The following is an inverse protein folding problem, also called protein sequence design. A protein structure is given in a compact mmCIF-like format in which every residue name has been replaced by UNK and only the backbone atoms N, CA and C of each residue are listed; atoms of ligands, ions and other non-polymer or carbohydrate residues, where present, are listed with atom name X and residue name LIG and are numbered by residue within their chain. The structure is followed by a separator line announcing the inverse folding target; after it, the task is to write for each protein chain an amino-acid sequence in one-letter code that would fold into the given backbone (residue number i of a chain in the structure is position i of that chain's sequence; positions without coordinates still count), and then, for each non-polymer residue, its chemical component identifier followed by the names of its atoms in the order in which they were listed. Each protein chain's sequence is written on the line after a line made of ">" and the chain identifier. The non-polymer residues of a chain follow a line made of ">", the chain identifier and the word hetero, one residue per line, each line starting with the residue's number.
data_IF_775403769722
#
_entry.id   IF_775403769722
#
_cell.length_a   1.000
_cell.length_b   1.000
_cell.length_c   1.000
_cell.angle_alpha   90.00
_cell.angle_beta   90.00
_cell.angle_gamma   90.00
#
_symmetry.space_group_name_H-M   'P 1'
#
loop_
_entity.id
_entity.type
_entity.pdbx_description
1 polymer ?
#
# COMPACT_ATOMS: atom_id res chain seq x y z
N UNK A 1 -27.06 9.32 -18.95
CA UNK A 1 -27.65 8.10 -18.37
C UNK A 1 -26.44 6.95 -18.04
N UNK A 2 -25.51 7.40 -18.85
CA UNK A 2 -23.53 6.08 -18.65
C UNK A 2 -23.07 6.48 -17.70
N UNK A 3 -23.31 8.15 -17.00
CA UNK A 3 -22.28 8.67 -15.75
C UNK A 3 -22.64 7.46 -14.20
N UNK A 4 -24.44 7.24 -13.99
CA UNK A 4 -24.34 6.72 -12.90
C UNK A 4 -24.36 5.76 -12.95
N UNK A 5 -23.59 5.03 -13.71
CA UNK A 5 -23.35 3.27 -13.72
C UNK A 5 -21.92 3.32 -13.38
N UNK A 6 -21.37 4.44 -13.69
CA UNK A 6 -19.59 4.21 -13.32
C UNK A 6 -19.23 4.79 -11.72
N UNK A 7 -20.51 5.68 -10.84
CA UNK A 7 -20.39 5.89 -9.88
C UNK A 7 -20.13 4.63 -8.67
N UNK A 8 -20.58 3.55 -8.98
CA UNK A 8 -20.86 2.54 -8.37
C UNK A 8 -19.60 1.27 -8.44
N UNK A 9 -18.81 1.48 -9.76
CA UNK A 9 -17.85 0.36 -9.98
C UNK A 9 -16.62 0.83 -8.86
N UNK A 10 -15.62 0.07 -8.69
CA UNK A 10 -14.66 0.23 -8.02
C UNK A 10 -13.42 0.80 -8.32
N UNK A 11 -12.55 1.86 -8.37
CA UNK A 11 -11.77 2.27 -8.73
C UNK A 11 -10.51 1.46 -9.61
N UNK A 12 -10.62 0.11 -9.00
CA UNK A 12 -9.87 -0.91 -9.92
C UNK A 12 -10.74 -1.37 -11.06
N UNK A 13 -12.05 -1.79 -10.99
CA UNK A 13 -12.45 -1.87 -12.23
C UNK A 13 -12.94 -0.69 -13.28
N UNK A 14 -12.79 0.28 -12.91
CA UNK A 14 -12.84 1.63 -13.70
C UNK A 14 -11.65 1.87 -14.12
N UNK A 15 -10.38 1.58 -13.62
CA UNK A 15 -9.53 1.77 -14.31
C UNK A 15 -8.71 0.48 -15.42
N UNK A 16 -9.80 -0.86 -14.87
CA UNK A 16 -9.42 -2.33 -15.90
C UNK A 16 -10.44 -1.96 -17.34
N UNK A 17 -11.26 -1.36 -16.89
CA UNK A 17 -12.62 -0.75 -18.34
C UNK A 17 -11.93 0.24 -19.56
N UNK A 18 -11.05 1.32 -18.60
CA UNK A 18 -10.22 1.76 -19.80
C UNK A 18 -9.37 1.27 -20.71
N UNK A 19 -9.93 0.60 -21.86
CA UNK A 19 -8.77 0.57 -22.49
C UNK A 19 -7.67 1.20 -23.30
N UNK A 20 -7.06 2.32 -23.07
CA UNK A 20 -6.20 2.87 -22.95
C UNK A 20 -4.94 2.60 -21.96
N UNK A 21 -5.45 2.06 -21.11
CA UNK A 21 -4.83 1.78 -19.87
C UNK A 21 -3.95 0.59 -19.82
N UNK A 22 -3.05 0.58 -19.58
CA UNK A 22 -1.61 -0.94 -19.49
C UNK A 22 -1.26 -0.92 -18.08
N UNK A 23 -2.17 -1.89 -17.48
CA UNK A 23 -2.22 -2.19 -15.90
C UNK A 23 -1.53 -4.03 -15.83
N UNK A 24 -1.16 -4.30 -14.65
CA UNK A 24 -0.24 -5.44 -14.16
C UNK A 24 -1.22 -5.57 -12.72
N UNK A 25 -1.94 -6.66 -12.90
CA UNK A 25 -2.55 -6.87 -11.68
C UNK A 25 -1.86 -8.01 -10.24
N UNK A 26 -2.06 -7.33 -9.51
CA UNK A 26 -1.87 -8.31 -8.08
C UNK A 26 -2.41 -10.03 -8.10
N UNK A 27 -1.76 -10.88 -8.69
CA UNK A 27 -2.59 -12.12 -8.94
C UNK A 27 -2.65 -13.07 -7.57
N UNK A 28 -1.26 -12.95 -6.70
CA UNK A 28 -1.33 -14.16 -5.92
C UNK A 28 -0.76 -13.43 -4.52
N UNK A 29 -1.35 -12.57 -4.29
CA UNK A 29 -0.99 -12.15 -2.53
C UNK A 29 -2.23 -12.07 -1.91
N UNK A 30 -3.22 -12.87 -1.06
CA UNK A 30 -3.87 -12.48 0.20
C UNK A 30 -3.90 -11.47 0.66
N UNK A 31 -3.91 -10.20 0.28
CA UNK A 31 -3.13 -8.64 0.64
C UNK A 31 -4.65 -8.87 1.51
N UNK A 32 -4.78 -8.22 2.74
CA UNK A 32 -5.81 -8.13 3.76
C UNK A 32 -6.15 -6.53 4.19
N UNK A 33 -7.06 -5.85 3.89
CA UNK A 33 -7.49 -4.79 4.67
C UNK A 33 -7.22 -4.56 6.01
N UNK A 34 -6.27 -3.40 6.21
CA UNK A 34 -5.96 -3.12 7.85
C UNK A 34 -6.28 -1.61 8.07
N UNK A 35 -6.87 -0.82 8.94
CA UNK A 35 -6.85 0.43 9.40
C UNK A 35 -8.18 0.79 9.27
N UNK A 36 -8.58 1.83 10.03
CA UNK A 36 -9.71 2.52 10.77
C UNK A 36 -10.80 2.36 9.23
N UNK A 37 -10.41 2.89 8.31
CA UNK A 37 -11.28 3.26 7.39
C UNK A 37 -11.58 2.29 6.03
N UNK A 38 -11.26 1.23 6.06
CA UNK A 38 -11.20 0.58 4.91
C UNK A 38 -12.47 -0.42 4.89
N UNK A 39 -13.46 0.18 4.63
CA UNK A 39 -14.98 -0.56 4.36
C UNK A 39 -14.91 -0.77 2.38
N UNK A 40 -15.72 -1.51 2.57
CA UNK A 40 -16.14 -2.35 0.98
C UNK A 40 -16.03 -0.71 0.41
N UNK A 41 -16.28 0.76 0.73
CA UNK A 41 -15.89 1.59 -0.54
C UNK A 41 -14.83 2.53 -0.61
N UNK A 42 -14.00 1.83 0.05
CA UNK A 42 -12.78 2.22 0.50
C UNK A 42 -11.62 2.03 -0.54
N UNK A 43 -11.38 3.23 -1.59
CA UNK A 43 -10.12 3.30 -2.22
C UNK A 43 -8.90 3.92 -1.95
N UNK A 44 -7.64 3.82 -2.23
CA UNK A 44 -6.70 4.24 -2.23
C UNK A 44 -5.70 4.53 -3.88
N UNK A 45 -5.23 5.43 -4.47
CA UNK A 45 -4.76 5.61 -5.03
C UNK A 45 -3.03 6.55 -5.02
N UNK A 46 -1.98 6.26 -6.08
CA UNK A 46 -0.69 7.36 -6.01
C UNK A 46 0.75 6.47 -6.58
N UNK A 47 1.29 7.48 -6.34
CA UNK A 47 2.90 7.43 -7.03
C UNK A 47 3.02 6.58 -5.96
N UNK A 48 3.79 5.32 -6.32
CA UNK A 48 4.43 4.69 -5.70
C UNK A 48 6.22 5.06 -5.59
N UNK A 49 6.18 4.77 -4.19
CA UNK A 49 7.71 4.79 -3.49
C UNK A 49 7.90 3.33 -3.20
N UNK A 50 8.93 2.80 -3.57
CA UNK A 50 9.17 1.42 -2.86
C UNK A 50 10.63 1.20 -1.54
N UNK A 51 9.92 0.72 -1.19
CA UNK A 51 11.28 -0.30 0.37
C UNK A 51 11.19 -1.53 -0.11
N UNK A 52 12.44 -1.91 -0.10
CA UNK A 52 12.61 -3.30 0.11
C UNK A 52 13.69 -3.70 1.06
N UNK A 53 13.28 -4.33 2.26
CA UNK A 53 13.61 -4.66 3.71
C UNK A 53 13.37 -6.45 4.11
N UNK A 54 14.31 -6.35 5.32
CA UNK A 54 13.91 -8.12 5.73
C UNK A 54 13.31 -7.87 7.16
N UNK A 55 12.12 -8.14 7.48
CA UNK A 55 12.44 -8.01 9.26
C UNK A 55 13.31 -7.06 9.83
N UNK A 56 13.16 -5.54 8.97
CA UNK A 56 13.95 -4.65 9.59
C UNK A 56 12.70 -3.15 9.13
N UNK A 57 12.57 -2.36 9.63
CA UNK A 57 11.74 -1.41 9.42
C UNK A 57 12.25 0.02 9.54
N UNK A 58 13.30 0.79 10.16
CA UNK A 58 14.14 1.52 9.83
C UNK A 58 13.81 2.70 9.01
N UNK A 59 13.95 2.45 7.65
CA UNK A 59 13.85 2.97 6.76
C UNK A 59 12.25 3.04 6.02
N UNK A 60 11.44 2.65 6.24
CA UNK A 60 10.41 2.51 6.42
C UNK A 60 9.71 3.73 7.27
N UNK A 61 10.39 3.58 8.89
CA UNK A 61 9.67 4.83 9.91
C UNK A 61 10.25 6.27 9.02
N UNK A 62 11.68 6.38 8.31
CA UNK A 62 12.14 7.52 8.20
C UNK A 62 11.57 7.88 7.24
N UNK A 63 11.28 6.88 5.94
CA UNK A 63 10.44 7.64 4.83
C UNK A 63 9.08 8.08 5.15
N UNK A 64 8.47 7.56 5.93
CA UNK A 64 7.32 7.90 6.01
C UNK A 64 7.19 9.19 7.43
N UNK A 65 8.10 9.22 7.88
CA UNK A 65 8.27 10.87 8.87
C UNK A 65 8.76 11.67 8.32
N UNK A 66 9.97 11.70 6.78
CA UNK A 66 10.76 12.84 6.23
C UNK A 66 10.09 13.00 5.54
N UNK A 67 8.62 12.12 4.11
CA UNK A 67 8.29 12.69 2.99
C UNK A 67 7.26 13.13 3.37
N UNK A 68 6.99 13.96 2.29
CA UNK A 68 5.14 13.88 2.46
C UNK A 68 4.57 12.64 1.31
N UNK A 69 3.17 12.59 1.62
CA UNK A 69 2.82 11.10 1.19
C UNK A 69 1.44 11.86 -0.30
N UNK A 70 1.48 12.89 -0.11
CA UNK A 70 0.48 13.49 -0.93
C UNK A 70 0.55 12.78 -2.21
N UNK A 71 -0.39 12.43 -2.64
CA UNK A 71 -0.55 11.90 -4.32
C UNK A 71 0.45 10.39 -4.06
N UNK A 72 0.78 9.89 -2.68
CA UNK A 72 2.04 8.85 -3.09
C UNK A 72 1.45 7.42 -1.81
N UNK A 73 1.66 6.53 -2.53
CA UNK A 73 1.45 5.28 -1.80
C UNK A 73 2.84 4.68 -1.65
N UNK A 74 3.02 3.85 -0.37
CA UNK A 74 4.31 3.44 0.04
C UNK A 74 3.93 1.88 -0.28
N UNK A 75 4.84 1.37 -0.65
CA UNK A 75 4.90 -0.49 -0.90
C UNK A 75 6.02 -0.91 -0.71
N UNK A 76 5.83 -1.87 0.43
CA UNK A 76 7.32 -2.18 1.52
C UNK A 76 7.30 -3.72 1.26
N UNK A 77 8.32 -4.59 0.52
CA UNK A 77 8.80 -5.74 -0.17
C UNK A 77 9.54 -6.04 1.33
N UNK A 78 8.33 -7.08 2.34
CA UNK A 78 9.27 -7.57 3.44
C UNK A 78 9.61 -9.06 2.88
N UNK A 79 9.46 -9.39 1.67
CA UNK A 79 10.09 -10.72 1.27
C UNK A 79 8.68 -11.86 2.15
N UNK A 80 7.51 -11.42 2.51
CA UNK A 80 6.20 -11.60 2.74
C UNK A 80 6.63 -12.37 4.03
N UNK A 81 7.91 -11.73 4.98
CA UNK A 81 7.58 -12.71 6.37
C UNK A 81 6.79 -12.71 7.19
N UNK A 82 6.39 -13.54 7.87
CA UNK A 82 5.12 -13.64 8.89
C UNK A 82 5.69 -13.54 10.56
N UNK A 83 6.73 -13.73 10.43
CA UNK A 83 7.61 -13.67 11.65
C UNK A 83 8.16 -12.28 12.30
N UNK A 84 7.79 -11.11 11.98
CA UNK A 84 7.60 -10.04 12.68
C UNK A 84 7.01 -8.72 11.65
N UNK A 85 6.51 -7.92 12.72
CA UNK A 85 5.28 -6.47 11.98
C UNK A 85 6.44 -5.53 10.90
N UNK A 86 5.99 -5.26 9.93
CA UNK A 86 7.32 -4.16 9.54
C UNK A 86 6.81 -3.00 10.02
N UNK A 87 5.21 -2.37 10.13
CA UNK A 87 4.17 -1.36 10.78
C UNK A 87 3.64 -1.36 11.81
N UNK A 88 3.18 -0.79 12.48
CA UNK A 88 2.57 -0.74 13.99
C UNK A 88 1.62 0.56 14.08
N UNK A 89 0.68 0.89 14.67
CA UNK A 89 -0.10 2.25 14.87
C UNK A 89 0.95 3.63 14.87
N UNK A 90 1.99 3.50 16.06
CA UNK A 90 2.52 4.73 15.81
C UNK A 90 3.16 4.92 14.18
N UNK A 91 3.70 4.20 13.48
CA UNK A 91 3.94 4.40 12.18
C UNK A 91 2.80 4.37 11.26
N UNK A 92 1.89 3.99 11.72
CA UNK A 92 0.63 4.27 10.62
C UNK A 92 0.26 6.04 11.00
N UNK A 93 -0.33 6.19 12.30
CA UNK A 93 -0.33 7.86 12.59
C UNK A 93 0.52 8.36 11.93
N UNK A 94 1.52 8.56 11.89
CA UNK A 94 2.83 9.27 11.24
C UNK A 94 2.86 9.62 10.27
N UNK A 95 2.17 8.05 9.08
CA UNK A 95 1.93 7.96 7.65
C UNK A 95 0.73 8.85 7.20
N UNK A 96 -0.45 8.80 7.77
CA UNK A 96 -1.30 9.68 7.96
C UNK A 96 -1.41 11.30 8.09
N UNK A 97 -0.86 11.13 9.48
CA UNK A 97 -0.41 12.53 9.93
C UNK A 97 0.34 13.57 8.49
N UNK A 98 1.38 12.43 7.61
CA UNK A 98 2.45 12.88 6.37
C UNK A 98 1.71 13.21 5.31
N UNK A 99 -0.06 12.46 5.35
CA UNK A 99 -0.67 12.16 4.23
C UNK A 99 -0.46 11.56 3.02
N UNK A 100 0.24 10.10 3.31
CA UNK A 100 0.32 9.15 2.74
C UNK A 100 -1.18 8.47 2.09
N UNK A 101 -1.21 8.50 0.97
CA UNK A 101 -2.44 7.78 0.43
C UNK A 101 -2.90 6.65 0.77
N UNK A 102 -1.92 6.15 1.30
CA UNK A 102 -1.83 4.73 1.63
C UNK A 102 -0.84 3.84 1.55
N UNK A 103 -0.86 2.49 1.85
CA UNK A 103 0.49 1.44 2.16
C UNK A 103 0.14 0.68 2.00
N UNK A 104 0.89 -0.58 1.21
CA UNK A 104 1.09 -1.84 1.12
C UNK A 104 1.92 -2.67 0.91
N UNK A 105 1.91 -3.57 2.36
CA UNK A 105 2.96 -4.20 2.67
C UNK A 105 2.97 -5.55 2.19
N UNK A 106 4.01 -6.55 1.63
CA UNK A 106 4.47 -7.56 1.50
C UNK A 106 5.22 -7.75 2.53
N UNK A 107 4.36 -8.20 3.93
CA UNK A 107 4.75 -8.77 5.29
C UNK A 107 3.69 -8.16 6.45
N UNK A 108 4.28 -8.67 7.24
CA UNK A 108 3.23 -8.47 8.30
C UNK A 108 3.05 -7.30 8.96
N UNK A 109 1.59 -6.45 10.03
CA UNK A 109 1.67 -5.01 10.79
C UNK A 109 1.12 -5.88 11.88
N UNK A 110 1.20 -4.60 12.73
CA UNK A 110 0.60 -5.23 14.68
C UNK A 110 -0.02 -3.97 14.46
N UNK A 111 -0.74 -4.05 15.91
CA UNK A 111 -1.20 -2.96 16.86
C UNK A 111 -2.89 -2.53 15.53
N UNK A 112 -3.19 -3.49 14.97
CA UNK A 112 -4.49 -3.16 14.37
C UNK A 112 -5.99 -2.49 14.81
N UNK A 113 -6.11 -3.13 16.22
CA UNK A 113 -7.21 -2.81 17.13
C UNK A 113 -6.77 -1.51 17.73
N UNK A 114 -5.68 -1.10 17.98
CA UNK A 114 -5.19 0.25 18.11
C UNK A 114 -5.46 1.33 17.19
N UNK A 115 -5.26 1.02 16.14
CA UNK A 115 -5.87 1.60 14.28
C UNK A 115 -6.89 1.74 14.51
N UNK A 116 -7.86 1.03 14.56
CA UNK A 116 -9.19 0.86 14.69
C UNK A 116 -10.02 2.08 15.81
N UNK A 117 -9.22 1.50 17.08
CA UNK A 117 -9.94 2.21 18.65
C UNK A 117 -9.49 4.09 18.15
N UNK A 118 -8.46 4.35 17.53
CA UNK A 118 -7.97 5.66 17.47
C UNK A 118 -8.52 6.48 16.16
N UNK A 119 -9.26 5.59 15.74
CA UNK A 119 -9.80 6.40 14.25
C UNK A 119 -9.01 6.69 12.70
N UNK A 120 -8.24 6.10 12.70
CA UNK A 120 -7.26 6.06 12.31
C UNK A 120 -7.55 5.80 10.58
N UNK A 121 -7.30 6.74 9.53
CA UNK A 121 -7.93 6.46 8.62
C UNK A 121 -6.86 6.14 7.26
N UNK A 122 -6.10 6.13 7.33
CA UNK A 122 -4.85 5.43 6.54
C UNK A 122 -5.11 4.09 6.19
N UNK A 123 -5.39 3.93 4.49
CA UNK A 123 -5.84 2.20 4.14
C UNK A 123 -4.56 1.41 3.74
N UNK A 124 -4.53 0.35 4.53
CA UNK A 124 -3.34 -0.41 4.57
C UNK A 124 -3.73 -1.99 4.13
N UNK A 125 -3.17 -2.53 2.96
CA UNK A 125 -3.39 -3.46 2.66
C UNK A 125 -1.70 -4.56 2.75
N UNK A 126 -2.06 -5.78 3.74
CA UNK A 126 -0.88 -6.12 4.36
C UNK A 126 -1.07 -7.97 3.99
N UNK A 127 0.13 -8.87 4.27
CA UNK A 127 -0.18 -9.85 3.73
C UNK A 127 -0.92 -11.04 4.90
N UNK A 128 -0.57 -10.35 6.73
CA UNK A 128 -0.99 -10.62 7.63
C UNK A 128 -0.53 -9.43 9.03
N UNK A 129 -0.75 -10.42 9.73
CA UNK A 129 -0.62 -9.71 11.34
C UNK A 129 0.59 -10.35 11.73
N UNK A 130 1.46 -9.91 12.59
CA UNK A 130 2.32 -10.17 13.91
C UNK A 130 2.50 -9.38 14.84
N UNK A 131 2.30 -9.93 16.63
CA UNK A 131 2.75 -8.80 17.36
C UNK A 131 3.86 -8.77 17.93
N UNK A 132 5.40 -9.83 17.06
CA UNK A 132 6.78 -9.09 17.18
C UNK A 132 6.96 -7.97 16.21
N UNK A 133 7.74 -7.73 17.06
CA UNK A 133 8.25 -6.09 16.26
C UNK A 133 9.47 -6.68 15.41
N UNK A 134 9.35 -5.85 14.13
CA UNK A 134 10.54 -5.91 13.46
C UNK A 134 12.02 -5.49 13.97
N UNK A 135 13.26 -6.13 13.45
CA UNK A 135 14.86 -5.58 13.86
C UNK A 135 14.53 -4.14 13.35
N UNK A 136 15.60 -3.56 14.02
CA UNK A 136 16.30 -2.23 13.58
C UNK A 136 17.79 -2.04 13.30
N UNK A 137 18.60 -3.25 12.66
CA UNK A 137 19.76 -3.19 12.40
C UNK A 137 19.84 -3.02 11.20
N UNK A 138 18.95 -3.52 10.13
CA UNK A 138 18.91 -3.37 8.56
C UNK A 138 18.66 -2.34 7.77
N UNK A 139 18.76 -0.83 7.60
CA UNK A 139 17.61 -0.12 6.91
C UNK A 139 16.97 -0.31 5.63
N UNK A 140 17.25 -1.77 5.23
CA UNK A 140 16.87 -1.76 3.43
C UNK A 140 17.50 -0.98 2.21
N UNK A 141 16.62 -0.87 1.40
CA UNK A 141 16.75 -0.11 -0.22
C UNK A 141 15.26 0.86 -0.20
N UNK A 142 15.37 1.96 -0.35
CA UNK A 142 14.61 2.84 -0.77
C UNK A 142 14.61 3.04 -2.19
N UNK A 143 13.90 2.82 -3.11
CA UNK A 143 13.65 2.87 -4.73
C UNK A 143 14.51 2.05 -5.20
N UNK A 144 15.11 0.48 -5.38
CA UNK A 144 15.60 -0.35 -5.94
C UNK A 144 15.43 0.11 -6.94
N UNK A 145 16.63 0.17 -8.19
CA UNK A 145 16.39 0.40 -9.77
C UNK A 145 15.43 -0.25 -10.27
N UNK A 146 15.19 -1.57 -10.20
CA UNK A 146 14.25 -2.21 -10.85
C UNK A 146 12.73 -2.40 -10.12
N UNK A 147 13.20 -1.53 -8.84
CA UNK A 147 11.53 -1.83 -8.45
C UNK A 147 11.55 -3.22 -7.65
N UNK A 148 10.65 -3.24 -6.76
CA UNK A 148 9.65 -4.40 -6.09
C UNK A 148 9.24 -5.66 -6.66
N UNK A 149 9.64 -7.10 -6.56
CA UNK A 149 8.01 -7.46 -7.38
C UNK A 149 7.67 -8.60 -6.39
N UNK A 150 6.48 -9.23 -6.12
CA UNK A 150 6.00 -9.44 -5.24
C UNK A 150 4.43 -9.87 -5.90
N UNK A 151 4.06 -11.13 -5.81
CA UNK A 151 2.68 -11.43 -6.25
C UNK A 151 2.48 -11.39 -7.89
N UNK A 152 3.72 -11.37 -8.51
CA UNK A 152 3.17 -11.31 -9.83
C UNK A 152 3.80 -9.69 -10.49
N UNK A 153 3.47 -8.74 -9.69
CA UNK A 153 3.63 -7.71 -10.53
C UNK A 153 4.86 -6.92 -9.91
N UNK A 154 5.68 -6.03 -10.64
CA UNK A 154 6.40 -5.36 -10.21
C UNK A 154 5.68 -3.88 -9.96
N UNK A 155 6.16 -3.50 -8.75
CA UNK A 155 6.52 -2.05 -8.07
C UNK A 155 7.44 -1.13 -8.55
N UNK A 156 7.60 0.11 -9.03
CA UNK A 156 8.42 0.59 -9.68
C UNK A 156 8.52 2.30 -9.25
N UNK A 157 9.18 2.42 -8.50
CA UNK A 157 9.36 4.19 -8.13
C UNK A 157 8.54 4.85 -9.29
N UNK A 158 7.73 5.67 -9.49
CA UNK A 158 7.17 6.42 -10.35
C UNK A 158 6.32 6.06 -11.20
N UNK A 159 5.55 4.77 -10.65
CA UNK A 159 4.60 3.97 -11.21
C UNK A 159 3.15 4.28 -10.65
N UNK A 160 2.42 4.40 -10.73
CA UNK A 160 1.23 4.25 -9.89
C UNK A 160 0.21 3.07 -9.37
N UNK A 161 -0.45 3.25 -8.78
CA UNK A 161 -0.96 2.12 -7.80
C UNK A 161 -2.24 2.53 -7.85
N UNK A 162 -3.32 1.72 -7.52
CA UNK A 162 -4.09 1.77 -7.25
C UNK A 162 -5.22 0.41 -6.61
N UNK A 163 -5.73 0.48 -5.08
CA UNK A 163 -6.19 -0.69 -4.26
C UNK A 163 -7.25 -0.39 -4.18
N UNK A 164 -8.24 -1.29 -3.86
CA UNK A 164 -9.80 -1.54 -3.29
C UNK A 164 -9.60 -3.09 -2.47
N UNK A 165 -10.91 -3.15 -1.98
CA UNK A 165 -11.25 -4.18 -1.05
C UNK A 165 -10.81 -5.50 -2.20
N UNK A 166 -11.11 -5.42 -3.39
CA UNK A 166 -11.03 -6.61 -4.58
C UNK A 166 -9.93 -6.75 -5.31
N UNK A 167 -8.51 -6.01 -4.81
CA UNK A 167 -7.36 -6.34 -5.46
C UNK A 167 -6.50 -4.72 -5.43
N UNK A 168 -5.10 -5.02 -6.30
CA UNK A 168 -4.33 -3.80 -6.22
C UNK A 168 -4.15 -4.18 -8.42
N UNK A 169 -4.10 -3.05 -8.61
CA UNK A 169 -3.80 -2.54 -9.88
C UNK A 169 -1.93 -1.65 -10.09
N UNK A 170 -1.31 -1.62 -10.97
CA UNK A 170 -0.22 -1.27 -10.78
C UNK A 170 -0.22 -0.77 -12.62
N UNK A 171 -0.19 0.47 -12.73
CA UNK A 171 0.18 1.63 -14.17
C UNK A 171 1.50 2.03 -14.25
N UNK A 172 2.25 2.21 -15.26
CA UNK A 172 3.25 2.89 -15.44
C UNK A 172 3.00 4.33 -15.37
N UNK A 173 1.86 4.91 -15.35
CA UNK A 173 1.28 6.73 -16.19
C UNK A 173 0.26 6.17 -14.91
N UNK A 174 -0.30 7.78 -14.84
CA UNK A 174 -1.20 8.12 -13.98
C UNK A 174 -2.62 7.55 -14.91
N UNK A 175 -3.35 7.15 -14.45
CA UNK A 175 -4.60 6.74 -15.14
C UNK A 175 -5.56 7.69 -15.11
N UNK A 176 -6.90 7.77 -15.73
CA UNK A 176 -7.53 9.17 -15.84
C UNK A 176 -8.55 9.36 -14.60
N UNK A 177 -8.36 10.45 -13.56
CA UNK A 177 -9.18 10.68 -12.94
C UNK A 177 -10.82 10.42 -13.46
N UNK A 178 -11.10 8.84 -12.00
CA UNK A 178 -12.67 8.99 -12.06
C UNK A 178 -12.69 9.74 -10.64
#
# INVERSE_FOLDING_TARGET
>A
MVDAYFSHLSVVDQVQNDAKVKFDCLVDLNLKPYGGAFDRTSFFRGEITTIKCFENNPLVRETLTKESGVNRVLVIDGGGSRRCALLGGEIAKIAEGNQWEGIVVNGCIRDTNEMRWCGLKIPILAVGTSPVPSSKRDPGVKDPKFGVTFGGVNFKSGSWVYADCDGVLVTREKGPLV
#
